data_IF_117006317511
#
_entry.id   IF_117006317511
#
_cell.length_a   1.000
_cell.length_b   1.000
_cell.length_c   1.000
_cell.angle_alpha   90.00
_cell.angle_beta   90.00
_cell.angle_gamma   90.00
#
_symmetry.space_group_name_H-M   'P 1'
#
loop_
_entity.id
_entity.type
_entity.pdbx_description
1 polymer ?
#
# COMPACT_ATOMS: atom_id res chain seq x y z
N UNK A 1 8.64 15.96 22.85
CA UNK A 1 8.60 14.55 22.68
C UNK A 1 9.14 14.61 21.04
N UNK A 2 10.16 13.63 20.63
CA UNK A 2 11.45 14.28 19.55
C UNK A 2 10.58 13.90 18.18
N UNK A 3 10.72 14.55 17.29
CA UNK A 3 10.74 14.50 15.80
C UNK A 3 10.90 13.51 15.33
N UNK A 4 10.15 12.13 15.17
CA UNK A 4 10.47 10.87 14.55
C UNK A 4 10.91 11.10 12.63
N UNK A 5 11.08 11.87 12.46
CA UNK A 5 11.76 12.14 10.91
C UNK A 5 13.05 12.22 11.18
N UNK A 6 13.67 11.69 11.09
CA UNK A 6 15.40 11.65 10.79
C UNK A 6 15.40 11.04 9.47
N UNK A 7 15.81 11.45 8.47
CA UNK A 7 16.06 11.23 7.39
C UNK A 7 17.24 9.68 7.57
N UNK A 8 16.93 8.83 7.14
CA UNK A 8 17.67 7.63 7.37
C UNK A 8 18.86 8.24 5.81
N UNK A 9 19.98 8.60 6.77
CA UNK A 9 20.77 7.99 5.39
C UNK A 9 20.58 6.21 4.59
N UNK A 10 20.98 6.43 3.48
CA UNK A 10 20.77 5.75 2.13
C UNK A 10 20.80 4.00 3.15
N UNK A 11 21.54 3.89 3.79
CA UNK A 11 21.78 2.91 4.38
C UNK A 11 21.32 2.21 5.39
N UNK A 12 20.00 2.30 5.58
CA UNK A 12 19.17 1.52 6.24
C UNK A 12 18.00 1.03 5.17
N UNK A 13 17.79 1.21 3.95
CA UNK A 13 17.34 0.20 3.19
C UNK A 13 17.69 -1.30 2.59
N UNK A 14 18.71 -1.48 3.67
CA UNK A 14 19.40 -2.41 3.53
C UNK A 14 18.74 -4.18 3.48
N UNK A 15 17.23 -4.01 3.65
CA UNK A 15 16.87 -5.37 3.82
C UNK A 15 15.46 -5.25 2.60
N UNK A 16 15.59 -4.24 1.59
CA UNK A 16 14.91 -4.04 0.68
C UNK A 16 14.70 -5.58 -0.32
N UNK A 17 14.03 -6.68 -0.10
CA UNK A 17 13.99 -7.77 -1.25
C UNK A 17 13.34 -7.04 -2.20
N UNK A 18 14.25 -7.21 -3.14
CA UNK A 18 13.41 -6.90 -4.71
C UNK A 18 13.38 -8.19 -5.00
N UNK A 19 12.05 -8.32 -5.16
CA UNK A 19 11.72 -9.49 -6.03
C UNK A 19 11.24 -8.53 -7.68
N UNK A 20 12.13 -9.18 -8.55
CA UNK A 20 11.93 -8.88 -9.38
C UNK A 20 11.25 -10.15 -10.75
N UNK A 21 10.44 -9.58 -11.78
CA UNK A 21 9.75 -10.18 -12.68
C UNK A 21 9.88 -8.97 -13.88
N UNK A 22 9.37 -9.73 -14.98
CA UNK A 22 9.61 -9.44 -16.44
C UNK A 22 9.11 -7.99 -16.17
N UNK A 23 7.39 -8.17 -15.47
CA UNK A 23 6.47 -7.30 -15.47
C UNK A 23 6.33 -5.92 -13.89
N UNK A 24 7.25 -6.76 -12.96
CA UNK A 24 7.23 -5.47 -12.09
C UNK A 24 8.45 -5.92 -10.99
N UNK A 25 8.95 -4.32 -10.40
CA UNK A 25 9.80 -4.47 -9.41
C UNK A 25 8.86 -4.19 -7.84
N UNK A 26 8.95 -5.53 -6.99
CA UNK A 26 8.52 -5.59 -5.91
C UNK A 26 8.88 -4.59 -4.37
N UNK A 27 9.44 -4.06 -3.79
CA UNK A 27 9.87 -3.37 -2.80
C UNK A 27 9.26 -3.62 -1.68
N UNK A 28 9.55 -4.31 -0.52
CA UNK A 28 9.32 -4.88 0.86
C UNK A 28 9.87 -3.90 1.58
N UNK A 29 9.00 -2.94 2.39
CA UNK A 29 9.82 -2.10 3.13
C UNK A 29 9.26 -2.69 4.87
N UNK A 30 9.76 -3.30 5.08
CA UNK A 30 9.74 -3.66 6.64
C UNK A 30 9.37 -2.39 7.65
N UNK A 31 8.08 -2.16 8.16
CA UNK A 31 7.82 -1.61 9.58
C UNK A 31 7.28 -0.19 9.36
N UNK A 32 6.31 0.19 7.93
CA UNK A 32 5.24 1.13 7.74
C UNK A 32 4.34 0.45 8.08
N UNK A 33 3.30 0.87 9.03
CA UNK A 33 2.10 0.73 8.99
C UNK A 33 1.41 1.08 8.06
N UNK A 34 0.32 -0.29 8.26
CA UNK A 34 -0.82 -0.08 6.68
C UNK A 34 -0.28 -0.33 5.65
N UNK A 35 0.93 -0.94 5.17
CA UNK A 35 1.64 -1.28 3.89
C UNK A 35 2.06 -2.55 3.72
N UNK A 36 1.58 -3.29 3.11
CA UNK A 36 2.51 -4.53 3.20
C UNK A 36 3.76 -4.71 2.27
N UNK A 37 3.62 -4.62 0.78
CA UNK A 37 4.38 -4.28 -0.13
C UNK A 37 3.82 -3.11 -1.49
N UNK A 38 4.92 -2.72 -1.74
CA UNK A 38 5.09 -1.52 -2.82
C UNK A 38 5.38 -2.13 -3.99
N UNK A 39 4.58 -1.85 -5.16
CA UNK A 39 5.15 -2.20 -6.63
C UNK A 39 5.72 -1.19 -7.30
N UNK A 40 6.36 -1.28 -8.00
CA UNK A 40 6.40 -0.36 -8.92
C UNK A 40 6.11 -1.11 -10.61
N UNK A 41 5.44 -0.36 -10.91
CA UNK A 41 4.63 -0.95 -12.06
C UNK A 41 4.65 0.07 -13.33
N UNK A 42 5.98 -0.19 -14.45
CA UNK A 42 6.41 0.23 -15.24
C UNK A 42 4.75 0.50 -16.18
N UNK A 43 4.98 2.07 -16.43
CA UNK A 43 3.96 2.60 -17.38
C UNK A 43 4.09 2.92 -18.78
N UNK A 44 5.58 3.64 -19.04
CA UNK A 44 5.87 3.78 -20.23
C UNK A 44 7.77 3.71 -19.34
N UNK A 45 8.32 3.99 -21.04
CA UNK A 45 9.74 3.95 -21.12
C UNK A 45 10.34 5.11 -19.99
N UNK A 46 9.87 6.38 -19.58
CA UNK A 46 9.75 6.63 -18.63
C UNK A 46 8.99 7.34 -17.62
N UNK A 47 7.87 6.61 -17.41
CA UNK A 47 6.96 7.15 -16.01
C UNK A 47 6.89 4.98 -15.40
N UNK A 48 6.51 5.37 -14.32
CA UNK A 48 6.48 4.24 -13.49
C UNK A 48 4.93 4.49 -12.60
N UNK A 49 4.26 3.13 -11.82
CA UNK A 49 3.29 3.78 -11.06
C UNK A 49 3.68 3.07 -9.53
N UNK A 50 4.10 3.37 -8.67
CA UNK A 50 4.29 3.49 -7.20
C UNK A 50 2.90 3.31 -6.74
N UNK A 51 2.62 1.63 -6.51
CA UNK A 51 1.50 1.31 -5.53
C UNK A 51 1.54 0.75 -4.42
N UNK A 52 1.20 0.96 -3.33
CA UNK A 52 1.09 0.40 -1.89
C UNK A 52 -0.53 -0.07 -1.60
N UNK A 53 0.15 -1.60 -1.26
CA UNK A 53 -0.84 -2.35 -1.28
C UNK A 53 -0.84 -3.04 0.38
N UNK A 54 -2.51 -3.65 0.77
CA UNK A 54 -2.71 -3.44 2.04
C UNK A 54 -3.05 -4.88 2.74
N UNK A 55 -3.25 -6.18 2.01
CA UNK A 55 -3.48 -7.30 2.20
C UNK A 55 -5.53 -7.13 2.12
N UNK A 56 -5.55 -8.97 1.98
CA UNK A 56 -7.09 -9.19 1.94
C UNK A 56 -7.94 -8.22 2.90
N UNK A 57 -7.58 -7.69 3.78
CA UNK A 57 -8.66 -7.42 4.96
C UNK A 57 -9.36 -6.18 4.75
N UNK A 58 -8.32 -5.08 3.81
CA UNK A 58 -8.86 -3.63 3.58
C UNK A 58 -9.60 -4.02 2.18
N UNK A 59 -8.75 -5.25 1.07
CA UNK A 59 -9.78 -5.31 0.12
C UNK A 59 -10.83 -5.61 0.12
N UNK A 60 -11.54 -6.82 1.38
CA UNK A 60 -12.66 -7.19 1.65
C UNK A 60 -13.24 -6.21 2.26
N UNK A 61 -13.02 -5.34 2.64
CA UNK A 61 -14.05 -4.06 3.33
C UNK A 61 -14.40 -3.39 2.21
N UNK A 62 -13.32 -2.39 1.28
CA UNK A 62 -13.73 -1.74 0.54
C UNK A 62 -14.09 -1.99 -0.72
N UNK A 63 -14.81 -3.87 -0.66
CA UNK A 63 -15.70 -4.67 -1.52
C UNK A 63 -17.31 -4.13 -1.28
N UNK A 64 -16.72 -4.73 0.18
CA UNK A 64 -18.36 -4.76 0.78
C UNK A 64 -18.80 -3.80 1.32
N UNK A 65 -18.34 -2.12 1.31
CA UNK A 65 -18.91 -1.06 2.23
C UNK A 65 -18.73 -0.06 1.39
N UNK A 66 -18.87 0.21 0.05
CA UNK A 66 -18.40 1.64 -0.33
C UNK A 66 -18.63 3.01 0.04
N UNK A 67 -20.17 2.71 0.38
CA UNK A 67 -21.55 3.65 1.07
C UNK A 67 -20.78 4.19 2.10
N UNK A 68 -20.24 3.29 2.75
CA UNK A 68 -20.22 3.48 4.20
C UNK A 68 -19.34 4.38 4.27
N UNK A 69 -17.91 3.65 3.35
CA UNK A 69 -16.65 4.51 3.22
C UNK A 69 -16.18 5.81 2.70
N UNK A 70 -17.42 6.44 2.18
CA UNK A 70 -17.62 7.56 1.76
C UNK A 70 -18.05 8.98 3.01
N UNK A 71 -18.69 8.14 3.72
CA UNK A 71 -19.85 8.92 4.82
C UNK A 71 -18.88 9.42 6.01
N UNK A 72 -18.20 7.93 6.21
CA UNK A 72 -17.29 8.15 7.57
C UNK A 72 -15.98 8.13 7.51
N UNK A 73 -15.09 8.29 6.34
CA UNK A 73 -13.62 8.24 6.13
C UNK A 73 -13.32 8.97 5.27
N UNK A 74 -13.24 10.32 5.62
CA UNK A 74 -13.19 11.77 4.16
C UNK A 74 -11.77 11.31 3.66
N UNK A 75 -10.86 10.97 3.99
CA UNK A 75 -9.39 10.74 3.65
C UNK A 75 -9.52 9.98 2.75
N UNK A 76 -10.13 8.50 3.16
CA UNK A 76 -10.39 7.65 2.35
C UNK A 76 -11.22 8.03 1.17
N UNK A 77 -12.37 8.62 1.60
CA UNK A 77 -13.00 8.94 0.36
C UNK A 77 -12.35 9.78 -0.62
N UNK A 78 -11.60 10.76 -0.29
CA UNK A 78 -10.76 11.55 -1.22
C UNK A 78 -9.92 10.78 -2.50
N UNK A 79 -9.19 9.68 -1.83
CA UNK A 79 -7.87 8.95 -2.39
C UNK A 79 -9.30 7.98 -3.25
N UNK A 80 -10.20 7.81 -2.99
CA UNK A 80 -11.26 7.25 -4.11
C UNK A 80 -11.51 7.89 -4.86
N UNK A 81 -12.12 8.91 -4.84
CA UNK A 81 -12.37 10.07 -5.96
C UNK A 81 -11.00 10.86 -6.70
N UNK A 82 -9.94 10.75 -6.04
CA UNK A 82 -8.64 10.88 -6.47
C UNK A 82 -8.65 9.47 -7.52
N UNK A 83 -8.43 8.44 -7.41
CA UNK A 83 -8.29 7.54 -8.08
C UNK A 83 -9.54 7.41 -9.24
N UNK A 84 -10.66 7.36 -9.10
CA UNK A 84 -11.73 7.55 -9.96
C UNK A 84 -11.41 9.00 -10.90
N UNK A 85 -10.89 9.96 -11.04
CA UNK A 85 -10.53 11.02 -11.28
C UNK A 85 -8.86 10.81 -11.99
N UNK A 86 -8.34 10.16 -12.14
CA UNK A 86 -6.79 9.79 -12.09
C UNK A 86 -5.94 10.82 -11.65
N UNK A 87 -6.71 11.65 -10.68
CA UNK A 87 -5.54 12.25 -9.89
C UNK A 87 -4.12 11.77 -8.82
N UNK A 88 -3.17 11.81 -9.44
CA UNK A 88 -2.29 10.36 -8.59
C UNK A 88 -1.44 10.98 -7.58
N UNK A 89 -1.19 12.85 -7.56
CA UNK A 89 0.10 13.85 -7.32
C UNK A 89 0.15 13.28 -5.64
N UNK A 90 -1.06 12.99 -4.94
CA UNK A 90 -1.02 12.92 -3.62
C UNK A 90 -1.37 11.30 -3.26
N UNK A 91 -1.34 10.43 -3.83
CA UNK A 91 -1.59 9.28 -3.79
C UNK A 91 -3.25 9.26 -4.27
N UNK A 92 -3.68 7.87 -4.91
CA UNK A 92 -5.24 7.72 -5.11
C UNK A 92 -5.52 6.17 -4.65
N UNK A 93 -6.67 5.81 -4.17
CA UNK A 93 -7.21 4.56 -3.96
C UNK A 93 -7.53 4.01 -5.27
N UNK A 94 -6.49 3.21 -5.66
CA UNK A 94 -7.04 2.49 -7.00
C UNK A 94 -7.38 0.81 -6.86
N UNK A 95 -7.86 0.27 -7.81
CA UNK A 95 -8.09 -1.22 -7.67
C UNK A 95 -7.21 -1.62 -8.76
N UNK A 96 -6.44 -2.52 -8.67
CA UNK A 96 -4.98 -2.82 -9.82
C UNK A 96 -5.03 -4.36 -9.43
N UNK A 97 -4.89 -5.05 -10.57
CA UNK A 97 -4.21 -6.08 -10.91
C UNK A 97 -2.56 -6.56 -10.23
N UNK A 98 -2.65 -7.34 -9.20
CA UNK A 98 -2.14 -7.75 -8.49
C UNK A 98 -0.68 -8.90 -9.29
N UNK A 99 0.38 -8.09 -9.60
CA UNK A 99 1.51 -8.46 -10.52
C UNK A 99 2.21 -10.13 -10.51
N UNK A 100 2.12 -10.59 -8.73
CA UNK A 100 2.50 -11.43 -8.07
C UNK A 100 2.15 -12.87 -8.56
N UNK A 101 0.22 -12.92 -8.00
CA UNK A 101 -0.70 -13.77 -8.31
C UNK A 101 -2.56 -13.18 -8.95
N UNK A 102 -2.43 -12.33 -10.03
CA UNK A 102 -3.09 -12.29 -10.79
C UNK A 102 -4.04 -11.72 -10.13
N UNK A 103 -4.42 -11.39 -8.62
CA UNK A 103 -5.66 -10.92 -7.55
C UNK A 103 -5.84 -9.82 -7.69
N UNK A 104 -6.95 -9.39 -7.67
CA UNK A 104 -7.42 -8.35 -8.04
C UNK A 104 -7.17 -6.92 -6.54
N UNK A 105 -6.50 -6.14 -6.51
CA UNK A 105 -6.09 -6.02 -5.24
C UNK A 105 -6.25 -4.16 -5.40
N UNK A 106 -6.56 -3.36 -3.43
CA UNK A 106 -6.94 -2.30 -3.47
C UNK A 106 -5.48 -1.53 -3.08
N UNK A 107 -5.15 -0.87 -3.37
CA UNK A 107 -3.67 -0.31 -2.97
C UNK A 107 -3.64 1.36 -3.52
N UNK A 108 -2.92 2.00 -2.60
CA UNK A 108 -2.34 3.65 -3.18
C UNK A 108 -1.25 3.84 -4.19
N UNK A 109 -1.71 4.27 -4.81
CA UNK A 109 -1.11 4.55 -5.86
C UNK A 109 -0.37 5.56 -6.33
N UNK A 110 1.03 6.49 -6.72
CA UNK A 110 0.92 7.30 -7.41
C UNK A 110 1.90 7.31 -8.08
N UNK A 111 2.42 8.30 -9.43
CA UNK A 111 2.76 8.84 -10.56
C UNK A 111 4.51 8.93 -10.31
N UNK A 112 5.45 8.38 -10.45
CA UNK A 112 6.90 7.97 -10.82
C UNK A 112 7.06 8.76 -12.51
N UNK A 113 7.36 10.27 -12.56
CA UNK A 113 8.18 10.74 -13.51
C UNK A 113 9.58 10.52 -13.70
N UNK A 114 10.25 10.41 -15.22
CA UNK A 114 11.59 10.83 -15.61
C UNK A 114 12.50 9.83 -15.06
N UNK A 115 11.73 8.71 -14.88
CA UNK A 115 12.76 7.34 -14.39
C UNK A 115 12.50 5.67 -15.70
N UNK A 116 13.31 5.80 -16.26
CA UNK A 116 13.53 4.56 -16.69
C UNK A 116 13.60 3.77 -15.71
N UNK A 117 12.48 2.57 -15.54
CA UNK A 117 12.88 1.37 -14.24
C UNK A 117 13.23 0.21 -14.88
N UNK A 118 13.28 0.37 -16.11
CA UNK A 118 14.35 -1.08 -16.74
C UNK A 118 15.61 -1.18 -17.23
N UNK A 119 15.51 0.28 -17.47
CA UNK A 119 17.62 0.52 -17.29
C UNK A 119 18.21 0.61 -15.91
N UNK A 120 17.51 1.48 -14.91
CA UNK A 120 17.78 1.75 -13.47
C UNK A 120 17.49 0.89 -13.00
N UNK A 121 17.02 -0.32 -12.80
CA UNK A 121 16.62 -1.26 -11.96
C UNK A 121 17.61 -1.39 -11.08
N UNK A 122 18.90 -1.69 -11.24
CA UNK A 122 20.15 -1.71 -10.22
C UNK A 122 19.94 -0.68 -9.53
N UNK A 123 20.05 0.91 -9.93
CA UNK A 123 19.97 1.72 -8.74
C UNK A 123 18.80 2.71 -8.91
N UNK A 124 17.59 1.86 -8.37
CA UNK A 124 16.82 2.48 -8.30
C UNK A 124 16.36 3.63 -7.17
N UNK A 125 17.11 2.98 -5.81
CA UNK A 125 17.52 4.15 -4.98
C UNK A 125 18.33 5.68 -5.17
N UNK A 126 19.08 5.49 -6.67
CA UNK A 126 19.56 6.53 -6.71
C UNK A 126 18.16 7.91 -7.80
N UNK A 127 17.39 7.42 -7.68
CA UNK A 127 15.79 8.37 -8.26
C UNK A 127 15.54 8.89 -6.79
N UNK A 128 15.84 10.46 -6.55
CA UNK A 128 14.92 10.99 -5.72
C UNK A 128 13.21 11.22 -6.08
N UNK A 129 13.17 11.29 -7.31
CA UNK A 129 11.47 11.47 -7.56
C UNK A 129 10.82 9.49 -7.05
N UNK A 130 11.70 8.20 -6.90
CA UNK A 130 11.10 7.44 -6.42
C UNK A 130 10.87 7.39 -5.01
N UNK A 131 11.79 7.56 -4.74
CA UNK A 131 11.71 8.23 -3.01
C UNK A 131 10.54 8.97 -2.05
N UNK A 132 10.27 9.80 -3.16
CA UNK A 132 9.34 10.99 -2.93
C UNK A 132 7.86 10.22 -3.53
N UNK A 133 7.91 9.12 -4.42
CA UNK A 133 6.68 8.60 -4.69
C UNK A 133 6.19 7.34 -3.46
N UNK A 134 7.43 7.11 -3.21
CA UNK A 134 7.16 6.02 -1.91
C UNK A 134 6.64 6.91 -0.87
N UNK A 135 7.16 8.01 -0.39
CA UNK A 135 7.03 8.66 0.70
C UNK A 135 5.48 8.55 0.56
N UNK A 136 4.84 9.73 -0.41
CA UNK A 136 3.61 9.92 -0.84
C UNK A 136 2.67 8.56 -0.71
N UNK A 137 2.59 7.57 -0.96
CA UNK A 137 2.01 5.98 -0.65
C UNK A 137 2.17 6.10 0.58
N UNK A 138 3.12 6.25 1.47
CA UNK A 138 3.43 5.23 2.52
C UNK A 138 2.97 6.66 3.66
N UNK A 139 2.89 7.85 3.38
CA UNK A 139 2.40 8.69 4.11
C UNK A 139 0.46 8.56 3.77
N UNK A 140 0.60 8.74 2.58
CA UNK A 140 -1.25 7.91 2.56
C UNK A 140 -1.77 7.27 2.80
N UNK A 141 -0.77 6.19 2.96
CA UNK A 141 -1.43 4.52 3.36
C UNK A 141 -1.35 4.82 5.25
N UNK A 142 -0.56 5.37 5.98
CA UNK A 142 -0.49 5.52 7.34
C UNK A 142 -1.51 6.43 7.94
N UNK A 143 -1.87 7.42 6.90
CA UNK A 143 -2.89 8.53 7.18
C UNK A 143 -4.51 7.82 7.29
N UNK A 144 -4.34 6.80 6.23
CA UNK A 144 -5.76 5.93 6.10
C UNK A 144 -5.95 4.72 7.07
N UNK A 145 -4.66 4.69 7.24
CA UNK A 145 -4.58 3.62 8.67
C UNK A 145 -5.33 3.82 9.88
N UNK A 146 -4.54 5.31 10.31
CA UNK A 146 -5.04 5.94 10.91
C UNK A 146 -6.58 6.04 11.02
N UNK A 147 -7.01 6.56 9.93
CA UNK A 147 -8.22 7.20 10.04
C UNK A 147 -9.76 5.77 10.16
N UNK A 148 -9.14 4.81 9.22
CA UNK A 148 -9.76 3.35 10.08
C UNK A 148 -9.60 2.96 11.57
N UNK A 149 -8.58 3.51 12.32
CA UNK A 149 -8.35 2.84 13.52
C UNK A 149 -9.35 3.90 14.44
N UNK A 150 -8.71 5.46 13.73
CA UNK A 150 -9.64 6.41 14.76
C UNK A 150 -11.29 6.05 14.71
N UNK A 151 -11.68 5.57 13.76
CA UNK A 151 -13.30 5.16 13.37
C UNK A 151 -13.30 4.38 12.43
N UNK A 152 -13.01 2.85 13.68
CA UNK A 152 -13.53 1.78 13.04
C UNK A 152 -15.03 1.51 12.20
N UNK A 153 -14.98 0.44 11.56
CA UNK A 153 -16.17 0.43 10.60
C UNK A 153 -16.98 -0.03 11.00
N UNK A 154 -18.31 -0.20 11.50
CA UNK A 154 -19.53 -1.29 11.85
C UNK A 154 -19.74 -2.29 10.78
N UNK A 155 -19.14 -3.09 11.10
CA UNK A 155 -18.46 -4.62 10.31
C UNK A 155 -17.34 -4.70 10.55
N UNK A 156 -16.27 -4.26 10.89
CA UNK A 156 -14.81 -4.21 10.96
C UNK A 156 -14.30 -5.64 11.75
N UNK A 157 -15.02 -5.63 12.78
CA UNK A 157 -14.70 -7.23 13.43
C UNK A 157 -15.57 -8.35 12.75
N UNK A 158 -16.46 -8.15 12.14
CA UNK A 158 -17.31 -9.19 11.08
C UNK A 158 -16.56 -9.48 9.58
N UNK A 159 -15.69 -8.42 9.03
CA UNK A 159 -15.07 -8.42 8.17
C UNK A 159 -13.55 -9.09 8.68
N UNK A 160 -13.45 -8.80 9.80
CA UNK A 160 -11.92 -9.64 9.93
C UNK A 160 -12.35 -11.23 10.30
N UNK A 161 -13.26 -11.30 11.02
CA UNK A 161 -14.06 -13.05 11.18
C UNK A 161 -14.39 -13.09 9.83
N UNK A 162 -14.93 -12.90 8.91
CA UNK A 162 -15.63 -13.27 7.64
C UNK A 162 -14.04 -13.50 6.81
N UNK A 163 -12.92 -13.12 6.84
CA UNK A 163 -11.63 -13.17 6.53
C UNK A 163 -11.16 -14.24 6.92
N UNK A 164 -10.97 -14.34 8.50
CA UNK A 164 -10.09 -15.55 9.40
C UNK A 164 -11.13 -16.73 8.61
N UNK A 165 -12.34 -16.83 8.42
CA UNK A 165 -13.10 -17.94 8.33
C UNK A 165 -13.23 -18.72 6.70
N UNK A 166 -12.74 -17.15 5.89
CA UNK A 166 -12.43 -17.82 4.58
C UNK A 166 -11.32 -18.48 4.59
N UNK A 167 -10.17 -17.63 4.87
CA UNK A 167 -8.69 -18.33 5.47
C UNK A 167 -8.51 -19.65 6.44
N UNK A 168 -9.32 -19.78 6.72
CA UNK A 168 -9.05 -21.27 7.68
C UNK A 168 -9.53 -22.69 6.33
N UNK A 169 -10.53 -22.08 5.38
CA UNK A 169 -10.83 -22.87 4.21
C UNK A 169 -9.26 -23.22 3.59
N UNK A 170 -8.53 -22.52 3.49
CA UNK A 170 -7.43 -22.98 2.48
C UNK A 170 -6.04 -22.99 3.67
N UNK A 171 -5.53 -23.84 3.14
CA UNK A 171 -4.18 -24.39 3.60
C UNK A 171 -3.07 -22.41 4.25
N UNK A 172 -2.95 -23.10 5.64
CA UNK A 172 -2.32 -22.19 6.77
C UNK A 172 -1.04 -21.50 5.89
N UNK A 173 -1.19 -19.81 5.52
CA UNK A 173 -0.28 -19.11 5.33
C UNK A 173 -0.94 -18.37 5.04
N UNK A 174 -1.09 -16.89 5.80
CA UNK A 174 -1.34 -15.56 6.10
C UNK A 174 -1.53 -14.86 7.12
N UNK A 175 -0.48 -15.50 8.09
CA UNK A 175 -0.82 -14.71 9.67
C UNK A 175 -0.21 -13.50 9.43
N UNK A 176 -1.09 -12.37 9.00
CA UNK A 176 -0.28 -11.09 9.82
C UNK A 176 -0.75 -11.06 11.32
N UNK A 177 0.52 -11.15 11.84
CA UNK A 177 0.55 -10.45 13.13
C UNK A 177 0.65 -9.27 13.23
N UNK A 178 -0.67 -9.01 13.46
CA UNK A 178 -0.76 -7.14 13.53
C UNK A 178 -0.65 -7.36 15.18
N UNK A 179 0.13 -7.16 15.79
CA UNK A 179 0.87 -7.08 17.11
C UNK A 179 -0.14 -6.52 17.87
N UNK A 180 -1.06 -7.40 18.22
CA UNK A 180 -1.62 -7.16 19.90
C UNK A 180 -0.53 -7.34 20.89
N UNK A 181 -0.43 -5.96 21.06
CA UNK A 181 0.32 -5.62 22.83
C UNK A 181 -0.69 -6.64 23.75
N UNK A 182 -0.02 -7.87 24.00
CA UNK A 182 -0.77 -8.38 25.38
C UNK A 182 0.04 -7.68 26.22
N UNK A 183 -0.85 -6.46 26.72
CA UNK A 183 -0.14 -6.13 27.84
C UNK A 183 -1.67 -6.26 29.05
N UNK A 184 -1.45 -6.79 29.57
CA UNK A 184 -2.50 -7.17 30.83
C UNK A 184 -1.20 -7.13 31.84
#
# INVERSE_FOLDING_TARGET
MKSFFQAGTATDYDALAITRSEKVIELEFPGHEGSLFTYLLPKSDTTAWAVACWGDTLDFLLDMNPREITDNWPFMASLMDAGSNKVYENGALVRIQAPDNDEMRWGIMTEVSDMDVQKNAANLWGFPQLLKAIEVVHQASAKMYKELKDNQPKGWEQAQKALLERCEGAEESLFFDFGFLQNS
#
